data_IF_878781537187
#
_entry.id   IF_878781537187
#
_cell.length_a   1.000
_cell.length_b   1.000
_cell.length_c   1.000
_cell.angle_alpha   90.00
_cell.angle_beta   90.00
_cell.angle_gamma   90.00
#
_symmetry.space_group_name_H-M   'P 1'
#
loop_
_entity.id
_entity.type
_entity.pdbx_description
1 polymer ?
#
# COMPACT_ATOMS: atom_id res chain seq x y z
N UNK A 1 11.86 0.55 -2.14
CA UNK A 1 10.49 0.16 -3.31
C UNK A 1 11.18 1.04 -4.47
N UNK A 2 11.00 0.67 -5.67
CA UNK A 2 11.71 1.08 -6.76
C UNK A 2 10.77 2.02 -7.98
N UNK A 3 11.25 3.07 -8.46
CA UNK A 3 10.71 3.79 -9.57
C UNK A 3 9.51 3.72 -9.78
N UNK A 4 8.81 2.66 -9.87
CA UNK A 4 7.47 2.39 -11.11
C UNK A 4 6.31 3.01 -10.50
N UNK A 5 5.96 4.05 -11.25
CA UNK A 5 4.66 4.86 -11.23
C UNK A 5 3.45 3.61 -10.45
N UNK A 6 3.23 4.09 -9.69
CA UNK A 6 1.49 2.85 -8.67
C UNK A 6 0.54 4.26 -7.86
N UNK A 7 -0.50 4.01 -8.27
CA UNK A 7 -1.47 4.74 -8.11
C UNK A 7 -1.72 4.74 -6.63
N UNK A 8 -1.24 3.38 -5.74
CA UNK A 8 -1.46 2.98 -4.79
C UNK A 8 -0.33 2.53 -4.13
N UNK A 9 0.87 2.88 -3.86
CA UNK A 9 1.88 1.74 -2.48
C UNK A 9 1.04 1.29 -1.24
N UNK A 10 1.28 -0.23 -1.02
CA UNK A 10 1.05 -0.37 0.28
C UNK A 10 1.80 -1.08 0.92
N UNK A 11 1.54 -1.82 2.16
CA UNK A 11 2.28 -2.89 2.94
C UNK A 11 1.84 -3.57 3.54
N UNK A 12 1.31 -4.94 3.21
CA UNK A 12 0.64 -5.90 4.03
C UNK A 12 1.33 -6.76 5.05
N UNK A 13 1.59 -6.58 5.76
CA UNK A 13 2.46 -7.10 7.22
C UNK A 13 1.08 -8.06 7.62
N UNK A 14 1.19 -9.40 7.02
CA UNK A 14 0.41 -9.99 7.36
C UNK A 14 1.16 -11.89 7.01
N UNK A 15 1.24 -12.79 8.03
CA UNK A 15 0.88 -12.68 9.39
C UNK A 15 2.05 -11.69 9.61
N UNK A 16 1.64 -11.02 10.78
CA UNK A 16 2.59 -10.49 11.76
C UNK A 16 3.14 -11.15 12.91
N UNK A 17 4.59 -11.61 12.48
CA UNK A 17 5.15 -12.75 13.21
C UNK A 17 6.54 -12.16 14.26
N UNK A 18 6.44 -10.72 14.01
CA UNK A 18 7.19 -10.62 15.35
C UNK A 18 7.20 -8.42 15.04
N UNK A 19 8.30 -7.85 15.56
CA UNK A 19 8.50 -6.35 15.43
C UNK A 19 8.91 -6.31 13.68
N UNK A 20 8.26 -4.69 13.25
CA UNK A 20 8.03 -4.76 12.23
C UNK A 20 8.71 -2.80 12.02
N UNK A 21 9.37 -2.25 11.12
CA UNK A 21 9.59 -0.77 11.47
C UNK A 21 9.07 -0.45 9.62
N UNK A 22 7.87 0.25 9.85
CA UNK A 22 7.93 0.94 8.23
C UNK A 22 8.99 1.99 7.99
N UNK A 23 9.56 1.46 6.88
CA UNK A 23 11.14 2.55 6.33
C UNK A 23 10.87 3.83 5.95
N UNK A 24 11.69 4.36 5.26
CA UNK A 24 11.60 5.79 4.91
C UNK A 24 10.74 5.69 3.40
N UNK A 25 10.28 4.81 2.94
CA UNK A 25 9.71 5.01 1.40
C UNK A 25 8.32 5.14 2.12
N UNK A 26 7.97 6.22 1.19
CA UNK A 26 6.32 6.92 1.05
C UNK A 26 5.33 5.61 1.08
N UNK A 27 4.63 5.11 1.45
CA UNK A 27 3.56 3.96 1.37
C UNK A 27 2.23 4.75 1.68
N UNK A 28 1.53 4.37 0.85
CA UNK A 28 -0.27 4.69 1.02
C UNK A 28 -1.08 4.08 1.68
N UNK A 29 -0.55 3.13 2.41
CA UNK A 29 -1.62 2.26 3.23
C UNK A 29 -1.13 0.90 3.92
N UNK A 30 -1.20 0.57 4.69
CA UNK A 30 -0.72 -0.33 5.82
C UNK A 30 -1.70 -0.84 6.19
N UNK A 31 -1.71 -2.05 6.07
CA UNK A 31 -2.48 -3.62 6.59
C UNK A 31 -1.72 -4.42 7.11
N UNK A 32 -2.63 -4.81 8.36
CA UNK A 32 -1.89 -5.52 9.53
C UNK A 32 -3.01 -6.95 10.02
N UNK A 33 -2.30 -7.93 10.00
CA UNK A 33 -3.29 -9.01 10.47
C UNK A 33 -2.23 -10.04 11.06
N UNK A 34 -3.13 -11.37 11.50
CA UNK A 34 -2.77 -12.44 11.59
C UNK A 34 -2.59 -13.65 11.32
N UNK A 35 -2.13 -15.09 11.12
CA UNK A 35 -1.97 -16.36 10.57
C UNK A 35 -3.36 -17.00 11.24
N UNK A 36 -3.99 -17.55 9.65
CA UNK A 36 -4.71 -18.26 10.21
C UNK A 36 -5.35 -19.55 9.81
N UNK A 37 -5.23 -20.71 10.39
CA UNK A 37 -5.35 -21.90 9.84
C UNK A 37 -5.12 -23.13 11.40
N UNK A 38 -4.80 -24.24 10.90
CA UNK A 38 -4.77 -25.17 12.24
C UNK A 38 -3.31 -25.26 13.29
N UNK A 39 -2.15 -24.32 12.52
CA UNK A 39 -0.82 -24.26 13.04
C UNK A 39 -0.34 -22.84 12.96
N UNK A 40 -1.41 -21.92 13.45
CA UNK A 40 -1.38 -20.80 13.50
C UNK A 40 -0.73 -20.16 14.44
N UNK A 41 0.57 -19.16 14.28
CA UNK A 41 1.41 -18.31 15.01
C UNK A 41 0.83 -17.45 15.81
N UNK A 42 0.34 -17.28 17.11
CA UNK A 42 -0.30 -16.19 18.04
C UNK A 42 0.67 -14.41 17.27
N UNK A 43 0.10 -13.27 17.05
CA UNK A 43 0.06 -11.76 16.75
C UNK A 43 0.44 -11.72 18.15
N UNK A 44 1.37 -11.02 18.41
CA UNK A 44 1.68 -10.40 19.33
C UNK A 44 0.90 -8.67 19.46
N UNK A 45 -0.07 -8.23 20.42
CA UNK A 45 -0.96 -6.84 20.48
C UNK A 45 0.06 -5.69 20.44
N UNK A 46 1.36 -6.25 20.81
CA UNK A 46 2.16 -4.78 21.17
C UNK A 46 3.19 -3.92 19.67
N UNK A 47 3.21 -5.68 19.21
CA UNK A 47 3.87 -5.19 17.75
C UNK A 47 2.39 -4.83 16.51
N UNK A 48 1.43 -5.20 16.24
CA UNK A 48 0.57 -4.73 16.32
C UNK A 48 -0.01 -3.05 16.35
N UNK A 49 -0.01 -2.92 18.21
CA UNK A 49 0.10 -1.19 17.99
C UNK A 49 0.91 -0.53 17.70
N UNK A 50 2.69 -0.81 18.24
CA UNK A 50 3.97 -0.49 17.08
C UNK A 50 3.35 0.44 16.28
N UNK A 51 2.76 -0.53 15.18
CA UNK A 51 2.69 -0.64 13.49
C UNK A 51 1.59 0.39 13.41
N UNK A 52 0.23 0.35 14.44
CA UNK A 52 -0.76 1.78 14.01
C UNK A 52 -0.10 2.67 14.80
N UNK A 53 1.15 2.99 15.48
CA UNK A 53 1.01 3.92 15.81
C UNK A 53 1.99 4.65 15.07
N UNK A 54 2.96 3.98 14.93
CA UNK A 54 3.79 4.51 13.64
C UNK A 54 3.35 5.19 12.44
N UNK A 55 1.72 4.23 12.17
CA UNK A 55 1.31 4.53 10.38
C UNK A 55 0.67 5.96 10.96
N UNK A 56 -0.32 5.91 11.99
CA UNK A 56 -0.84 7.52 12.94
C UNK A 56 0.13 8.60 13.07
N UNK A 57 1.35 8.41 13.26
CA UNK A 57 2.08 9.57 13.59
C UNK A 57 2.99 10.29 12.07
N UNK A 58 2.88 8.94 10.75
CA UNK A 58 2.54 9.43 9.44
C UNK A 58 1.75 9.76 8.56
N UNK A 59 0.54 9.96 9.61
CA UNK A 59 -0.59 9.76 8.52
C UNK A 59 -0.73 8.87 7.25
N UNK A 60 -0.69 7.81 7.53
CA UNK A 60 -0.61 6.81 6.57
C UNK A 60 -2.04 6.02 7.18
N UNK A 61 -2.65 5.67 6.17
CA UNK A 61 -4.25 4.77 6.52
C UNK A 61 -3.57 3.65 7.27
N UNK A 62 -3.91 2.90 8.13
CA UNK A 62 -4.39 1.91 8.88
C UNK A 62 -5.46 0.96 8.82
N UNK A 63 -4.99 -0.13 8.65
CA UNK A 63 -6.49 -1.08 8.24
C UNK A 63 -5.51 -2.52 9.44
N UNK A 64 -6.36 -2.71 10.17
CA UNK A 64 -6.29 -3.65 10.97
C UNK A 64 -7.46 -5.15 10.81
N UNK A 65 -6.89 -5.97 9.65
CA UNK A 65 -7.78 -7.04 9.05
C UNK A 65 -8.47 -8.13 10.46
N UNK A 66 -7.70 -9.12 10.79
CA UNK A 66 -7.95 -9.74 12.12
C UNK A 66 -6.63 -10.22 13.00
N UNK A 67 -7.42 -10.69 14.08
CA UNK A 67 -6.10 -11.83 15.40
C UNK A 67 -5.39 -12.77 14.52
N UNK A 68 -6.06 -12.96 13.81
CA UNK A 68 -6.13 -15.01 13.15
C UNK A 68 -6.71 -15.76 14.08
N UNK A 69 -6.73 -16.97 13.66
CA UNK A 69 -7.67 -17.83 14.27
C UNK A 69 -7.67 -19.29 13.53
N UNK A 70 -8.69 -20.43 13.98
CA UNK A 70 -8.29 -21.38 12.89
C UNK A 70 -8.86 -21.69 11.92
N UNK A 71 -10.28 -20.53 11.94
CA UNK A 71 -10.44 -19.58 10.86
C UNK A 71 -10.34 -17.76 10.66
N UNK A 72 -10.48 -17.52 9.86
CA UNK A 72 -9.99 -16.19 9.39
C UNK A 72 -10.71 -15.40 10.63
N UNK A 73 -11.85 -15.63 10.70
CA UNK A 73 -12.53 -14.45 11.67
C UNK A 73 -12.83 -15.16 13.16
N UNK A 74 -12.21 -15.94 13.52
CA UNK A 74 -12.28 -16.62 15.12
C UNK A 74 -12.17 -15.46 16.14
N UNK A 75 -11.11 -14.46 15.82
CA UNK A 75 -10.68 -13.55 17.09
C UNK A 75 -10.97 -12.01 16.74
N UNK A 76 -11.63 -11.89 15.59
CA UNK A 76 -12.63 -10.79 14.96
C UNK A 76 -11.43 -9.84 14.96
N UNK A 77 -11.26 -8.33 14.54
CA UNK A 77 -10.84 -7.22 13.83
C UNK A 77 -10.66 -5.82 14.73
N UNK A 78 -10.79 -6.10 16.40
CA UNK A 78 -10.66 -4.88 16.91
C UNK A 78 -9.23 -4.95 17.31
N UNK A 79 -9.38 -3.91 17.69
CA UNK A 79 -7.43 -3.96 18.08
C UNK A 79 -8.08 -2.58 19.56
N UNK A 80 -8.26 -2.40 20.66
CA UNK A 80 -8.03 -1.97 21.72
C UNK A 80 -9.83 -1.13 21.88
N UNK A 81 -10.75 -2.12 21.70
CA UNK A 81 -12.32 -1.58 21.28
C UNK A 81 -12.45 -0.54 20.09
N UNK A 82 -11.90 -0.54 18.79
CA UNK A 82 -11.77 0.09 18.01
C UNK A 82 -11.41 -0.83 17.03
N UNK A 83 -12.44 -1.10 15.91
CA UNK A 83 -12.14 -1.56 14.39
C UNK A 83 -11.40 -0.62 13.38
N UNK A 84 -10.18 -0.60 13.01
CA UNK A 84 -9.18 0.16 12.08
C UNK A 84 -9.44 -0.38 11.03
N UNK A 85 -10.52 0.20 10.31
CA UNK A 85 -10.38 -0.15 8.76
C UNK A 85 -10.53 0.57 8.22
N UNK A 86 -9.44 1.99 7.76
CA UNK A 86 -9.10 2.83 7.22
C UNK A 86 -8.48 2.26 5.85
N UNK A 87 -8.45 3.09 4.85
CA UNK A 87 -8.04 2.81 3.67
C UNK A 87 -7.84 4.63 2.43
N UNK A 88 -6.84 4.08 1.83
CA UNK A 88 -5.78 5.56 0.79
C UNK A 88 -7.29 5.99 0.51
N UNK A 89 -7.32 7.34 0.37
CA UNK A 89 -8.02 8.34 -0.56
C UNK A 89 -8.13 7.48 -1.82
N UNK A 90 -8.87 7.51 -2.67
CA UNK A 90 -9.33 7.58 -4.18
C UNK A 90 -7.79 8.05 -4.84
N UNK A 91 -7.23 7.07 -5.44
CA UNK A 91 -5.13 7.57 -6.34
C UNK A 91 -5.74 8.54 -6.81
N UNK A 92 -5.08 9.56 -7.00
CA UNK A 92 -5.14 10.49 -8.21
C UNK A 92 -4.95 9.64 -9.45
N UNK A 93 -5.87 9.54 -10.63
CA UNK A 93 -4.97 8.72 -11.94
C UNK A 93 -4.02 9.50 -12.14
N UNK A 94 -3.23 8.23 -12.06
CA UNK A 94 -2.07 8.56 -12.97
C UNK A 94 -2.00 9.46 -14.41
N UNK A 95 -1.88 10.16 -14.72
CA UNK A 95 -2.25 11.27 -16.21
C UNK A 95 -1.16 9.92 -16.81
N UNK A 96 -1.74 9.90 -18.11
CA UNK A 96 -1.36 9.03 -19.05
C UNK A 96 0.35 9.81 -19.89
N UNK A 97 1.01 9.74 -19.26
CA UNK A 97 1.94 10.97 -19.91
C UNK A 97 2.38 10.75 -21.01
N UNK A 98 1.92 11.89 -21.90
CA UNK A 98 1.35 12.19 -23.58
C UNK A 98 2.59 12.38 -23.73
N UNK A 99 3.95 12.16 -23.92
CA UNK A 99 4.88 12.27 -24.70
C UNK A 99 5.45 11.05 -25.23
N UNK A 100 5.12 10.74 -26.40
CA UNK A 100 5.62 11.51 -27.31
C UNK A 100 5.20 11.25 -28.94
N UNK A 101 4.16 11.86 -29.48
CA UNK A 101 4.13 11.85 -30.92
C UNK A 101 5.13 12.51 -31.29
N UNK A 102 5.75 11.73 -32.55
CA UNK A 102 6.96 11.54 -33.60
C UNK A 102 5.96 13.21 -34.21
N UNK A 103 6.52 14.30 -34.19
CA UNK A 103 6.06 15.44 -35.25
C UNK A 103 6.77 14.79 -36.73
N UNK A 104 5.51 14.55 -37.73
CA UNK A 104 5.58 14.74 -38.87
C UNK A 104 6.28 16.05 -39.42
N UNK A 105 7.76 15.31 -39.72
CA UNK A 105 9.09 16.20 -40.09
C UNK A 105 8.90 15.94 -41.26
N UNK A 106 8.34 15.54 -42.80
CA UNK A 106 9.18 15.74 -43.71
C UNK A 106 7.65 15.80 -44.68
N UNK A 107 7.72 17.53 -45.26
CA UNK A 107 6.91 17.26 -45.98
C UNK A 107 7.18 19.33 -46.67
N UNK A 108 7.57 19.50 -47.95
CA UNK A 108 8.17 20.33 -48.39
C UNK A 108 9.99 20.79 -48.11
N UNK A 109 10.37 20.29 -49.71
CA UNK A 109 11.31 20.87 -50.35
C UNK A 109 11.25 21.02 -52.12
N UNK A 110 9.94 21.12 -52.35
CA UNK A 110 10.33 21.76 -53.99
C UNK A 110 10.73 22.74 -54.04
N UNK A 111 11.71 23.12 -54.76
CA UNK A 111 12.41 24.22 -55.22
C UNK A 111 13.29 24.30 -56.64
N UNK A 112 12.77 24.44 -57.95
CA UNK A 112 13.65 24.27 -59.04
C UNK A 112 14.57 25.42 -59.42
N UNK A 113 15.75 24.60 -59.83
CA UNK A 113 16.54 25.42 -59.88
C UNK A 113 16.84 25.57 -61.62
N UNK A 114 16.57 27.18 -62.14
CA UNK A 114 16.71 27.95 -62.86
C UNK A 114 18.72 27.92 -62.97
#
# INVERSE_FOLDING_TARGET
LGTLPAAVRFVSAEPLLGDFRIGEHRINWLIVGGESGPNRRPVDPANVRSLRDQAVARGIPFFFKQWGGLRPKDQGKTLDGRQWCDCPKRPRRIAQDSRTRPGSMFDTCGGSMR
#
